data_IF_188079860464
#
_entry.id   IF_188079860464
#
_cell.length_a   1.000
_cell.length_b   1.000
_cell.length_c   1.000
_cell.angle_alpha   90.00
_cell.angle_beta   90.00
_cell.angle_gamma   90.00
#
_symmetry.space_group_name_H-M   'P 1'
#
loop_
_entity.id
_entity.type
_entity.pdbx_description
1 polymer ?
#
# COMPACT_ATOMS: atom_id res chain seq x y z
N UNK A 1 -25.94 -2.45 -14.06
CA UNK A 1 -26.60 -1.81 -14.89
C UNK A 1 -26.35 -0.13 -14.94
N UNK A 2 -24.74 0.05 -14.48
CA UNK A 2 -24.08 1.53 -14.37
C UNK A 2 -23.20 1.53 -15.74
N UNK A 3 -22.98 0.56 -16.29
CA UNK A 3 -21.62 0.71 -17.54
C UNK A 3 -22.13 0.96 -18.74
N UNK A 4 -23.37 0.75 -18.88
CA UNK A 4 -24.00 1.02 -20.57
C UNK A 4 -24.13 2.41 -20.98
N UNK A 5 -24.74 3.70 -20.65
CA UNK A 5 -24.25 4.59 -20.33
C UNK A 5 -22.96 5.25 -21.12
N UNK A 6 -22.15 4.69 -20.42
CA UNK A 6 -20.76 5.41 -20.38
C UNK A 6 -20.06 4.69 -22.12
N UNK A 7 -20.27 3.48 -22.47
CA UNK A 7 -20.29 2.81 -23.46
C UNK A 7 -20.69 3.60 -24.94
N UNK A 8 -22.11 4.57 -24.62
CA UNK A 8 -22.85 5.54 -25.70
C UNK A 8 -22.42 6.86 -25.28
N UNK A 9 -21.45 7.49 -24.38
CA UNK A 9 -21.46 8.79 -24.26
C UNK A 9 -20.31 9.04 -25.59
N UNK A 10 -19.01 8.01 -25.84
CA UNK A 10 -18.56 8.62 -26.95
C UNK A 10 -19.13 8.91 -28.14
N UNK A 11 -19.87 8.03 -28.95
CA UNK A 11 -20.72 8.00 -30.41
C UNK A 11 -21.15 8.81 -30.19
N UNK A 12 -21.74 9.39 -28.98
CA UNK A 12 -23.17 10.41 -29.15
C UNK A 12 -22.49 11.99 -29.11
N UNK A 13 -21.34 11.94 -28.24
CA UNK A 13 -20.24 13.24 -28.08
C UNK A 13 -19.86 13.12 -29.74
N UNK A 14 -19.43 12.00 -30.22
CA UNK A 14 -19.07 12.73 -31.71
C UNK A 14 -19.81 12.87 -32.93
N UNK A 15 -21.17 12.24 -32.96
CA UNK A 15 -22.61 12.37 -33.84
C UNK A 15 -22.53 13.94 -33.69
N UNK A 16 -22.50 14.14 -32.22
CA UNK A 16 -22.86 15.90 -31.88
C UNK A 16 -22.13 16.46 -32.61
N UNK A 17 -20.94 16.44 -32.31
CA UNK A 17 -19.99 17.23 -32.79
C UNK A 17 -19.96 17.16 -34.07
N UNK A 18 -19.95 15.81 -35.07
CA UNK A 18 -20.55 15.46 -35.96
C UNK A 18 -21.28 16.74 -37.08
N UNK A 19 -22.26 16.43 -36.42
CA UNK A 19 -23.94 17.59 -36.55
C UNK A 19 -23.26 19.00 -36.49
N UNK A 20 -22.76 19.50 -35.47
CA UNK A 20 -22.28 20.79 -35.10
C UNK A 20 -21.24 21.08 -35.87
N UNK A 21 -20.51 20.66 -36.68
CA UNK A 21 -19.21 20.79 -37.59
C UNK A 21 -20.24 21.18 -39.07
N UNK A 22 -20.89 20.10 -39.37
CA UNK A 22 -22.06 20.57 -40.56
C UNK A 22 -22.65 21.56 -40.37
N UNK A 23 -23.55 21.96 -39.50
CA UNK A 23 -24.05 23.00 -39.19
C UNK A 23 -23.64 24.59 -38.95
N UNK A 24 -22.47 24.84 -38.38
CA UNK A 24 -21.39 25.62 -38.49
C UNK A 24 -21.12 26.15 -40.16
N UNK A 25 -20.88 24.61 -40.75
CA UNK A 25 -20.01 24.83 -42.44
C UNK A 25 -21.14 25.54 -42.57
N UNK A 26 -22.60 25.35 -42.73
CA UNK A 26 -23.43 25.55 -43.57
C UNK A 26 -23.93 26.84 -43.68
N UNK A 27 -23.78 27.57 -42.25
CA UNK A 27 -24.73 28.73 -41.81
C UNK A 27 -23.91 30.08 -41.70
N UNK A 28 -23.08 30.02 -40.57
CA UNK A 28 -21.73 30.48 -40.48
C UNK A 28 -20.70 30.68 -41.07
N UNK A 29 -19.48 29.59 -41.25
CA UNK A 29 -18.68 30.04 -41.67
C UNK A 29 -17.50 28.32 -42.25
N UNK A 30 -17.16 28.93 -43.23
CA UNK A 30 -16.53 27.73 -44.29
C UNK A 30 -15.62 26.87 -43.66
N UNK A 31 -16.02 25.59 -43.08
CA UNK A 31 -14.59 24.83 -41.94
C UNK A 31 -13.99 24.31 -42.91
N UNK A 32 -12.35 24.61 -43.42
CA UNK A 32 -11.95 24.24 -44.34
C UNK A 32 -11.36 22.14 -44.26
N UNK A 33 -11.29 22.47 -42.98
CA UNK A 33 -10.59 20.70 -42.13
C UNK A 33 -11.45 20.25 -41.11
N UNK A 34 -12.46 19.66 -41.01
CA UNK A 34 -12.88 18.80 -39.32
C UNK A 34 -12.38 18.29 -39.20
N UNK A 35 -10.97 17.05 -39.76
CA UNK A 35 -10.80 15.71 -39.88
C UNK A 35 -9.91 16.30 -38.39
N UNK A 36 -8.92 17.60 -37.71
CA UNK A 36 -8.35 17.59 -36.14
C UNK A 36 -9.02 17.91 -35.50
N UNK A 37 -10.71 17.97 -35.33
CA UNK A 37 -11.39 18.28 -34.35
C UNK A 37 -11.84 16.46 -33.89
N UNK A 38 -12.09 15.96 -35.17
CA UNK A 38 -12.98 14.51 -34.99
C UNK A 38 -11.31 13.43 -34.69
N UNK A 39 -10.15 13.94 -34.55
CA UNK A 39 -9.19 13.22 -33.79
C UNK A 39 -9.21 13.56 -32.29
N UNK A 40 -9.52 15.27 -31.89
CA UNK A 40 -9.64 15.07 -30.93
C UNK A 40 -10.83 14.41 -30.13
N UNK A 41 -11.92 14.51 -30.32
CA UNK A 41 -12.80 14.05 -29.88
C UNK A 41 -13.17 12.53 -29.82
N UNK A 42 -12.55 11.95 -30.92
CA UNK A 42 -12.28 10.09 -30.46
C UNK A 42 -11.23 9.97 -29.48
N UNK A 43 -10.49 10.55 -29.27
CA UNK A 43 -9.39 10.88 -27.83
C UNK A 43 -9.89 10.76 -26.68
N UNK A 44 -10.88 11.84 -26.86
CA UNK A 44 -12.09 12.26 -25.74
C UNK A 44 -12.81 10.93 -25.35
N UNK A 45 -13.41 10.70 -26.26
CA UNK A 45 -14.48 9.34 -26.49
C UNK A 45 -13.49 8.34 -25.71
N UNK A 46 -12.45 8.16 -26.37
CA UNK A 46 -12.03 6.76 -25.54
C UNK A 46 -11.12 6.95 -24.43
N UNK A 47 -10.59 8.02 -23.83
CA UNK A 47 -9.99 8.44 -22.46
C UNK A 47 -11.41 8.37 -21.57
N UNK A 48 -12.63 8.89 -22.26
CA UNK A 48 -14.01 8.68 -21.40
C UNK A 48 -14.13 7.11 -21.10
N UNK A 49 -14.47 6.43 -22.37
CA UNK A 49 -15.53 5.48 -22.42
C UNK A 49 -14.83 4.19 -22.76
N UNK A 50 -13.28 4.22 -23.09
CA UNK A 50 -12.98 3.10 -23.23
C UNK A 50 -12.60 2.89 -25.09
N UNK A 51 -11.91 1.86 -25.26
CA UNK A 51 -11.05 1.55 -26.46
C UNK A 51 -12.39 1.02 -27.90
N UNK A 52 -13.56 0.57 -27.10
CA UNK A 52 -14.58 -0.44 -28.02
C UNK A 52 -15.63 1.07 -28.71
N UNK A 53 -15.74 2.18 -27.45
CA UNK A 53 -16.46 3.38 -28.04
C UNK A 53 -15.39 4.18 -28.52
N UNK A 54 -14.12 4.49 -28.23
CA UNK A 54 -13.38 4.93 -29.12
C UNK A 54 -13.22 5.05 -30.68
N UNK A 55 -13.16 3.49 -30.84
CA UNK A 55 -13.13 2.73 -32.23
C UNK A 55 -14.87 2.91 -32.85
N UNK A 56 -15.89 3.01 -32.38
CA UNK A 56 -16.92 3.54 -32.92
C UNK A 56 -17.21 4.91 -33.10
N UNK A 57 -16.38 5.80 -32.08
CA UNK A 57 -16.18 6.97 -32.37
C UNK A 57 -15.70 7.58 -33.72
N UNK A 58 -14.61 6.56 -34.28
CA UNK A 58 -13.54 6.76 -34.89
C UNK A 58 -14.49 6.70 -36.26
N UNK A 59 -14.89 5.17 -36.11
CA UNK A 59 -15.61 5.02 -37.81
C UNK A 59 -16.95 5.99 -37.91
N UNK A 60 -17.53 7.17 -36.40
CA UNK A 60 -18.32 7.81 -37.11
C UNK A 60 -17.79 9.49 -37.49
N UNK A 61 -16.33 9.29 -36.66
CA UNK A 61 -16.10 10.43 -37.46
C UNK A 61 -15.10 10.05 -38.64
N UNK A 62 -14.51 8.97 -39.25
CA UNK A 62 -14.57 9.09 -40.59
C UNK A 62 -15.83 8.92 -41.81
N UNK A 63 -16.95 8.41 -41.40
CA UNK A 63 -18.14 8.10 -41.96
C UNK A 63 -18.75 9.91 -41.69
N UNK A 64 -18.89 11.00 -41.08
CA UNK A 64 -18.42 12.42 -41.07
C UNK A 64 -18.09 13.02 -41.63
N UNK A 65 -16.65 12.71 -41.95
CA UNK A 65 -15.87 13.57 -43.01
C UNK A 65 -15.99 13.41 -44.26
N UNK A 66 -16.44 12.07 -44.57
CA UNK A 66 -16.84 11.77 -45.92
C UNK A 66 -17.98 12.47 -46.54
N UNK A 67 -18.88 12.80 -45.89
CA UNK A 67 -20.40 13.37 -46.15
C UNK A 67 -19.80 14.69 -46.43
N UNK A 68 -19.06 15.29 -45.31
CA UNK A 68 -18.64 16.71 -45.69
C UNK A 68 -18.09 16.86 -46.60
N UNK A 69 -16.59 16.01 -47.04
CA UNK A 69 -16.24 15.68 -48.94
C UNK A 69 -17.34 16.07 -49.72
N UNK A 70 -18.24 15.11 -49.53
CA UNK A 70 -19.30 14.85 -50.86
C UNK A 70 -20.32 15.89 -50.79
N UNK A 71 -20.69 17.04 -49.87
CA UNK A 71 -21.55 18.22 -50.09
C UNK A 71 -20.94 19.35 -50.16
N UNK A 72 -19.31 19.77 -50.72
CA UNK A 72 -18.97 20.60 -50.76
C UNK A 72 -18.67 20.50 -52.33
N UNK A 73 -18.53 18.94 -53.37
CA UNK A 73 -18.42 19.31 -54.80
C UNK A 73 -19.49 19.47 -55.44
N UNK A 74 -19.50 20.46 -56.66
CA UNK A 74 -20.33 20.25 -57.59
C UNK A 74 -20.52 19.01 -58.59
N UNK A 75 -19.48 17.87 -58.66
CA UNK A 75 -19.71 16.30 -59.48
C UNK A 75 -19.67 15.76 -57.94
N UNK A 76 -20.41 14.65 -58.16
CA UNK A 76 -20.12 13.85 -56.83
C UNK A 76 -19.26 12.88 -57.51
N UNK A 77 -18.34 12.25 -56.35
CA UNK A 77 -17.17 11.64 -56.70
C UNK A 77 -16.14 11.95 -55.49
N UNK A 78 -15.17 10.97 -55.06
CA UNK A 78 -14.16 11.10 -54.56
C UNK A 78 -12.66 11.22 -55.33
N UNK A 79 -11.93 11.92 -55.02
CA UNK A 79 -10.44 12.35 -55.60
C UNK A 79 -9.33 11.46 -55.24
N UNK A 80 -8.77 10.88 -55.81
CA UNK A 80 -7.55 10.20 -55.29
C UNK A 80 -7.04 10.97 -53.52
N UNK A 81 -6.69 12.59 -53.32
CA UNK A 81 -6.39 13.30 -52.43
C UNK A 81 -7.76 12.95 -51.56
N UNK A 82 -8.98 12.92 -51.58
CA UNK A 82 -10.30 12.58 -50.72
C UNK A 82 -9.88 11.34 -49.79
N UNK A 83 -9.32 10.51 -50.31
CA UNK A 83 -9.26 8.81 -50.39
C UNK A 83 -8.15 9.16 -49.67
N UNK A 84 -6.82 9.50 -49.22
CA UNK A 84 -5.68 10.08 -48.99
C UNK A 84 -6.25 10.17 -47.87
N UNK A 85 -6.61 11.64 -47.54
CA UNK A 85 -7.54 12.40 -46.50
C UNK A 85 -7.78 11.09 -45.49
N UNK A 86 -8.85 10.17 -45.53
CA UNK A 86 -10.13 9.54 -45.26
C UNK A 86 -9.16 8.46 -44.75
N UNK A 87 -8.38 7.82 -45.63
CA UNK A 87 -7.24 6.56 -44.89
C UNK A 87 -6.18 7.78 -43.52
N UNK A 88 -5.61 8.11 -43.88
CA UNK A 88 -5.59 9.15 -43.03
C UNK A 88 -5.53 9.14 -41.91
N UNK A 89 -7.16 10.05 -41.79
CA UNK A 89 -7.64 10.16 -40.78
C UNK A 89 -8.43 8.56 -39.87
N UNK A 90 -8.95 7.87 -40.42
CA UNK A 90 -8.98 6.38 -40.43
C UNK A 90 -7.96 6.27 -39.28
N UNK A 91 -6.95 6.08 -40.17
CA UNK A 91 -5.55 5.62 -39.34
C UNK A 91 -5.26 6.26 -38.26
N UNK A 92 -4.89 7.27 -38.23
CA UNK A 92 -5.06 8.46 -36.70
C UNK A 92 -6.13 8.31 -35.92
N UNK A 93 -7.18 8.46 -36.10
CA UNK A 93 -8.32 8.14 -35.53
C UNK A 93 -8.29 7.13 -34.57
N UNK A 94 -8.11 5.94 -35.34
CA UNK A 94 -8.14 4.49 -34.83
C UNK A 94 -7.22 4.44 -34.04
N UNK A 95 -5.51 4.58 -34.34
CA UNK A 95 -4.17 4.77 -33.35
C UNK A 95 -4.95 5.24 -32.13
N UNK A 96 -5.19 6.93 -32.42
CA UNK A 96 -5.29 7.52 -31.28
C UNK A 96 -6.17 6.86 -30.33
N UNK A 97 -7.66 6.11 -30.74
CA UNK A 97 -8.67 5.22 -30.26
C UNK A 97 -7.74 4.66 -29.37
N UNK A 98 -7.13 3.77 -30.01
CA UNK A 98 -6.05 2.34 -29.29
C UNK A 98 -5.44 3.05 -28.53
N UNK A 99 -4.45 3.80 -28.75
CA UNK A 99 -3.34 4.24 -27.47
C UNK A 99 -4.23 5.16 -26.28
N UNK A 100 -4.91 5.83 -26.74
CA UNK A 100 -5.46 6.49 -25.16
C UNK A 100 -6.46 5.51 -24.78
N UNK A 101 -6.94 4.54 -24.66
CA UNK A 101 -8.39 3.31 -24.63
C UNK A 101 -6.72 2.67 -23.72
N UNK A 102 -6.24 1.93 -24.00
CA UNK A 102 -4.83 1.32 -24.17
C UNK A 102 -4.46 1.88 -22.39
N UNK A 103 -4.11 3.29 -22.32
CA UNK A 103 -3.44 3.85 -21.84
C UNK A 103 -4.27 3.71 -20.25
N UNK A 104 -5.71 4.51 -20.60
CA UNK A 104 -6.70 4.32 -19.94
C UNK A 104 -6.89 2.93 -18.73
N UNK A 105 -6.59 1.87 -19.76
CA UNK A 105 -6.70 0.38 -18.65
C UNK A 105 -5.92 0.91 -17.94
N UNK A 106 -4.72 0.55 -18.42
CA UNK A 106 -3.25 0.40 -17.25
C UNK A 106 -3.63 1.90 -16.37
N UNK A 107 -3.97 3.29 -16.29
CA UNK A 107 -3.85 3.81 -15.27
C UNK A 107 -4.28 3.17 -14.26
N UNK A 108 -6.35 2.55 -14.67
CA UNK A 108 -7.07 1.74 -13.74
C UNK A 108 -6.62 0.92 -13.10
N UNK A 109 -6.13 0.06 -14.01
CA UNK A 109 -5.45 -1.29 -13.60
C UNK A 109 -4.56 -1.07 -12.51
N UNK A 110 -3.45 0.25 -12.53
CA UNK A 110 -2.46 0.61 -11.79
C UNK A 110 -3.40 1.09 -10.41
N UNK A 111 -4.07 2.04 -10.42
CA UNK A 111 -4.68 2.90 -9.35
C UNK A 111 -5.56 1.80 -8.51
N UNK A 112 -5.80 1.02 -9.26
CA UNK A 112 -7.07 -0.18 -8.46
C UNK A 112 -5.94 -1.19 -7.64
N UNK A 113 -4.63 -1.69 -8.23
CA UNK A 113 -3.67 -2.35 -7.95
C UNK A 113 -3.24 -1.63 -6.25
N UNK A 114 -2.46 -0.45 -6.66
CA UNK A 114 -2.71 0.51 -5.41
C UNK A 114 -3.48 0.36 -3.92
N UNK A 115 -4.88 0.93 -4.52
CA UNK A 115 -5.87 1.19 -3.47
C UNK A 115 -6.28 -0.68 -2.91
N UNK A 116 -5.69 -1.90 -3.44
CA UNK A 116 -5.60 -3.27 -2.90
C UNK A 116 -4.23 -3.24 -2.33
N UNK A 117 -3.53 -2.79 -2.40
CA UNK A 117 -2.20 -3.22 -1.85
C UNK A 117 -2.68 -2.31 -0.76
N UNK A 118 -3.02 -0.71 -0.81
CA UNK A 118 -3.33 -0.33 0.77
C UNK A 118 -4.32 -0.94 1.60
N UNK A 119 -5.43 -1.35 1.18
CA UNK A 119 -6.57 -1.94 1.83
C UNK A 119 -5.44 -3.70 2.52
N UNK A 120 -4.74 -4.42 1.72
CA UNK A 120 -4.42 -5.38 2.56
C UNK A 120 -3.58 -5.08 3.11
N UNK A 121 -2.44 -3.66 3.56
CA UNK A 121 -1.51 -3.11 4.92
C UNK A 121 -2.67 -2.67 5.40
N UNK A 122 -3.85 -1.88 5.04
CA UNK A 122 -4.53 -1.08 6.62
C UNK A 122 -4.80 -3.10 7.54
N UNK A 123 -5.84 -3.83 6.43
CA UNK A 123 -6.50 -5.32 7.65
C UNK A 123 -5.29 -6.00 7.93
N UNK A 124 -4.03 -6.02 8.02
CA UNK A 124 -2.69 -6.27 8.47
C UNK A 124 -2.61 -5.33 9.74
N UNK A 125 -2.65 -4.40 9.51
CA UNK A 125 -2.25 -3.46 10.31
C UNK A 125 -3.42 -3.60 11.81
N UNK A 126 -4.71 -3.54 11.33
CA UNK A 126 -5.64 -4.10 12.15
C UNK A 126 -5.70 -5.02 12.77
N UNK A 127 -5.01 -6.08 12.18
CA UNK A 127 -5.00 -8.05 12.57
C UNK A 127 -4.17 -7.58 13.91
N UNK A 128 -2.72 -7.10 13.60
CA UNK A 128 -2.06 -6.89 14.43
C UNK A 128 -2.24 -6.16 15.43
N UNK A 129 -2.82 -4.90 15.31
CA UNK A 129 -3.80 -4.29 16.84
C UNK A 129 -4.87 -5.44 17.74
N UNK A 130 -5.20 -6.71 16.77
CA UNK A 130 -6.31 -7.30 17.27
C UNK A 130 -5.35 -8.22 18.72
N UNK A 131 -4.06 -8.22 18.14
CA UNK A 131 -3.31 -9.51 19.19
C UNK A 131 -2.42 -8.91 20.27
N UNK A 132 -2.47 -9.42 21.36
CA UNK A 132 -1.53 -9.37 22.66
C UNK A 132 -0.72 -9.22 22.95
N UNK A 133 0.03 -9.02 21.43
CA UNK A 133 1.69 -9.12 21.47
C UNK A 133 2.07 -7.67 20.89
N UNK A 134 2.79 -7.01 21.87
CA UNK A 134 3.01 -5.96 21.41
C UNK A 134 4.08 -6.29 20.04
N UNK A 135 3.88 -5.32 19.10
CA UNK A 135 5.16 -5.68 17.79
C UNK A 135 5.16 -4.39 17.21
N UNK A 136 6.39 -3.95 17.26
CA UNK A 136 7.37 -3.07 16.73
C UNK A 136 8.09 -3.35 15.43
N UNK A 137 7.75 -3.00 14.54
CA UNK A 137 8.39 -3.13 13.11
C UNK A 137 9.66 -2.33 12.89
N UNK A 138 10.74 -2.30 12.15
CA UNK A 138 11.49 -0.98 12.05
C UNK A 138 12.06 -1.51 11.11
N UNK A 139 12.67 -0.42 10.15
CA UNK A 139 13.36 0.11 9.02
C UNK A 139 15.29 -0.57 9.53
N UNK A 140 16.34 -0.50 8.11
CA UNK A 140 17.24 -0.38 8.35
C UNK A 140 18.41 0.53 8.89
N UNK A 141 17.17 1.86 8.93
CA UNK A 141 17.71 3.11 9.86
C UNK A 141 17.38 3.10 11.50
N UNK A 142 16.89 1.98 11.86
CA UNK A 142 16.01 1.22 13.40
C UNK A 142 15.07 2.25 13.64
N UNK A 143 14.40 2.87 12.78
CA UNK A 143 13.36 3.73 13.13
C UNK A 143 11.55 3.14 12.78
N UNK A 144 10.83 3.18 13.87
CA UNK A 144 9.62 2.28 13.75
C UNK A 144 8.51 2.60 12.59
N UNK A 145 8.87 1.86 11.92
CA UNK A 145 7.39 2.10 10.49
C UNK A 145 6.49 1.49 10.97
N UNK A 146 5.75 0.28 11.81
CA UNK A 146 4.88 0.32 12.48
C UNK A 146 4.73 0.05 13.92
N UNK A 147 3.84 0.57 14.45
CA UNK A 147 3.81 -0.28 16.51
C UNK A 147 2.61 -0.08 16.49
N UNK A 148 2.08 -2.08 17.19
CA UNK A 148 0.57 -2.57 17.40
C UNK A 148 0.27 -1.40 18.15
N UNK A 149 -1.15 -1.28 18.89
CA UNK A 149 -1.35 -0.97 19.67
C UNK A 149 -1.70 -2.20 21.64
N UNK A 150 -0.73 -2.55 21.15
CA UNK A 150 -0.70 -4.04 22.33
C UNK A 150 0.92 -2.92 22.97
N UNK A 151 1.90 -2.93 22.14
CA UNK A 151 2.78 -2.35 22.15
C UNK A 151 2.40 -0.93 22.92
N UNK A 152 1.42 -0.02 22.42
CA UNK A 152 1.26 1.29 22.69
C UNK A 152 0.98 1.79 24.40
N UNK A 153 -0.14 0.17 24.91
CA UNK A 153 -1.07 0.11 25.86
C UNK A 153 0.40 -0.25 27.25
N UNK A 154 1.03 -1.25 26.33
CA UNK A 154 2.07 -1.60 27.59
C UNK A 154 3.09 -0.68 27.93
N UNK A 155 3.68 0.24 26.99
CA UNK A 155 4.42 1.51 27.58
C UNK A 155 3.80 3.08 27.58
N UNK A 156 2.48 3.05 27.98
CA UNK A 156 1.64 4.17 27.50
C UNK A 156 2.06 5.22 26.62
N UNK A 157 2.76 4.78 25.16
CA UNK A 157 2.74 5.30 24.22
C UNK A 157 2.06 6.37 23.62
N UNK A 158 1.60 7.34 23.42
CA UNK A 158 0.50 8.40 22.47
C UNK A 158 0.65 8.17 21.10
N UNK A 159 -0.16 8.02 20.60
CA UNK A 159 -0.89 7.76 19.30
C UNK A 159 0.27 8.76 18.12
N UNK A 160 -0.21 10.03 18.64
CA UNK A 160 1.16 11.08 17.91
C UNK A 160 2.63 10.76 17.91
N UNK A 161 2.96 9.99 19.07
CA UNK A 161 4.53 9.45 18.93
C UNK A 161 5.10 8.16 18.64
N UNK A 162 3.94 7.45 18.73
CA UNK A 162 4.22 6.20 17.53
C UNK A 162 3.56 6.32 15.89
N UNK A 163 2.89 7.31 15.67
CA UNK A 163 2.91 7.60 13.87
C UNK A 163 3.77 8.74 13.35
N UNK A 164 4.90 9.35 14.55
CA UNK A 164 5.83 9.76 14.06
C UNK A 164 7.25 9.04 14.06
N UNK A 165 7.20 7.71 13.88
CA UNK A 165 8.07 6.82 13.27
C UNK A 165 8.87 7.03 13.71
N UNK A 166 8.95 6.91 15.52
CA UNK A 166 10.49 7.16 16.24
C UNK A 166 11.61 6.06 16.30
N UNK A 167 12.77 6.72 16.82
CA UNK A 167 14.07 5.54 16.29
C UNK A 167 13.98 4.98 17.43
N UNK A 168 14.58 4.13 17.57
CA UNK A 168 14.45 2.51 18.54
C UNK A 168 14.33 2.88 19.91
N UNK A 169 15.93 3.79 19.89
CA UNK A 169 16.38 4.51 20.94
C UNK A 169 15.37 5.40 22.02
N UNK A 170 14.60 6.62 21.20
CA UNK A 170 13.34 6.66 21.82
C UNK A 170 11.86 6.48 22.36
N UNK A 171 12.11 5.00 21.87
CA UNK A 171 10.95 4.24 22.30
C UNK A 171 11.51 3.74 23.96
N UNK A 172 13.14 3.21 23.65
CA UNK A 172 13.18 2.84 24.95
C UNK A 172 13.58 4.16 26.08
N UNK A 173 13.94 5.29 25.56
CA UNK A 173 13.99 6.63 26.55
C UNK A 173 12.40 6.85 27.23
N UNK A 174 11.71 6.40 26.24
CA UNK A 174 9.82 6.74 26.51
C UNK A 174 9.56 6.19 27.89
N UNK A 175 9.54 4.66 27.54
CA UNK A 175 9.48 3.60 28.81
C UNK A 175 10.33 3.60 30.02
N UNK A 176 11.48 4.55 29.89
CA UNK A 176 11.92 5.36 31.01
C UNK A 176 11.75 6.31 31.42
N UNK A 177 11.30 7.22 30.53
CA UNK A 177 10.89 8.45 31.28
C UNK A 177 9.18 8.17 31.61
N UNK A 178 8.17 7.23 31.23
CA UNK A 178 6.95 6.96 31.95
C UNK A 178 7.28 5.89 32.50
N UNK A 179 8.82 5.32 33.45
CA UNK A 179 8.81 4.59 35.00
C UNK A 179 8.01 2.97 34.02
N UNK A 180 7.85 2.62 32.82
CA UNK A 180 7.65 1.28 32.42
C UNK A 180 8.52 0.28 33.13
N UNK A 181 9.73 0.50 33.11
CA UNK A 181 10.41 -0.66 33.82
C UNK A 181 10.68 -0.81 34.92
N UNK A 182 11.03 -2.14 35.70
CA UNK A 182 10.96 -2.27 36.98
C UNK A 182 12.97 -2.45 37.02
N UNK A 183 13.41 -1.65 36.99
CA UNK A 183 15.04 -1.36 37.47
C UNK A 183 14.95 0.07 37.97
N UNK A 184 16.36 0.10 38.97
CA UNK A 184 16.97 0.88 39.69
C UNK A 184 17.16 2.21 38.59
N UNK A 185 17.35 3.70 38.90
CA UNK A 185 17.50 4.34 37.94
C UNK A 185 19.03 4.65 37.21
N UNK A 186 19.71 4.06 38.11
CA UNK A 186 21.14 4.09 37.78
C UNK A 186 21.57 2.71 37.05
N UNK A 187 20.76 1.72 37.11
CA UNK A 187 21.03 0.69 36.05
C UNK A 187 20.37 0.49 34.66
N UNK A 188 19.17 1.70 34.44
CA UNK A 188 18.40 2.03 33.45
C UNK A 188 19.05 2.56 32.13
N UNK A 189 20.13 3.56 32.37
CA UNK A 189 21.22 3.51 31.43
C UNK A 189 21.94 2.78 30.63
N UNK A 190 22.56 1.75 31.24
CA UNK A 190 22.96 0.33 31.26
C UNK A 190 22.17 -0.58 30.33
N UNK A 191 21.05 -0.92 30.47
CA UNK A 191 19.62 -1.41 30.14
C UNK A 191 19.24 -1.07 28.82
N UNK A 192 19.27 0.47 28.34
CA UNK A 192 18.97 0.93 27.40
C UNK A 192 20.13 0.92 26.29
N UNK A 193 21.50 0.85 27.06
CA UNK A 193 22.67 0.98 26.11
C UNK A 193 22.71 -0.58 25.37
N UNK A 194 22.82 -1.73 26.26
CA UNK A 194 22.63 -3.24 25.97
C UNK A 194 21.55 -3.65 24.97
N UNK A 195 20.20 -2.84 25.26
CA UNK A 195 19.36 -3.42 24.32
C UNK A 195 19.24 -2.68 22.84
N UNK A 196 19.76 -1.63 23.09
CA UNK A 196 20.10 -1.01 21.74
C UNK A 196 21.10 -1.40 20.81
N UNK A 197 22.22 -2.28 21.30
CA UNK A 197 23.47 -2.63 20.81
C UNK A 197 23.02 -4.16 20.59
N UNK A 198 22.29 -4.64 21.46
CA UNK A 198 21.58 -6.13 21.17
C UNK A 198 20.78 -6.25 19.74
N UNK A 199 19.94 -5.33 19.19
CA UNK A 199 18.73 -4.62 18.28
C UNK A 199 19.66 -4.58 17.13
N UNK A 200 20.90 -3.82 17.27
CA UNK A 200 21.74 -3.45 16.07
C UNK A 200 22.26 -4.84 15.50
N UNK A 201 22.97 -5.55 16.38
CA UNK A 201 23.79 -6.44 16.27
C UNK A 201 22.78 -7.81 15.74
N UNK A 202 21.47 -7.83 15.67
CA UNK A 202 20.55 -8.59 15.46
C UNK A 202 20.23 -10.16 16.53
N UNK A 203 21.01 -9.49 17.22
CA UNK A 203 20.77 -10.58 18.51
C UNK A 203 19.02 -11.47 18.45
N UNK A 204 19.38 -12.33 18.50
CA UNK A 204 17.30 -13.23 18.32
C UNK A 204 17.58 -13.58 19.77
N UNK A 205 18.48 -13.68 20.80
CA UNK A 205 18.16 -14.34 22.06
C UNK A 205 17.38 -13.85 22.74
N UNK A 206 15.42 -14.81 22.76
CA UNK A 206 15.10 -13.63 23.89
C UNK A 206 15.09 -13.55 25.49
N UNK A 207 14.32 -12.25 25.77
CA UNK A 207 14.93 -11.58 27.31
C UNK A 207 13.54 -11.42 28.07
N UNK A 208 13.80 -11.81 29.05
CA UNK A 208 12.50 -11.32 30.43
C UNK A 208 12.85 -9.90 30.44
N UNK A 209 11.55 -9.04 30.53
CA UNK A 209 11.44 -7.34 31.12
C UNK A 209 10.15 -7.44 31.64
N UNK A 210 11.02 -7.05 32.94
CA UNK A 210 9.95 -6.91 34.14
C UNK A 210 9.19 -5.70 34.00
N UNK A 211 8.19 -4.67 34.08
CA UNK A 211 7.66 -3.95 34.10
C UNK A 211 7.04 -3.09 35.30
N UNK A 212 6.96 -2.00 35.34
CA UNK A 212 6.30 -1.45 36.87
C UNK A 212 5.13 -1.95 37.67
N UNK A 213 4.33 -2.30 36.55
CA UNK A 213 2.71 -3.08 36.59
C UNK A 213 3.19 -4.60 37.30
N UNK A 214 4.15 -5.00 37.27
CA UNK A 214 3.81 -6.44 37.76
C UNK A 214 4.25 -7.30 36.04
N UNK A 215 3.95 -7.25 35.03
CA UNK A 215 3.81 -7.92 34.05
C UNK A 215 5.54 -7.95 33.72
N UNK A 216 5.51 -9.32 33.33
CA UNK A 216 6.68 -9.75 32.69
C UNK A 216 6.44 -9.66 31.20
N UNK A 217 7.37 -9.70 30.65
CA UNK A 217 6.88 -9.52 28.75
C UNK A 217 8.25 -9.90 28.15
N UNK A 218 8.38 -11.21 27.48
CA UNK A 218 9.46 -11.90 26.91
C UNK A 218 9.61 -11.24 25.61
N UNK A 219 10.65 -10.24 25.53
CA UNK A 219 11.44 -9.68 24.12
C UNK A 219 12.19 -10.46 22.99
N UNK A 220 11.74 -10.07 21.75
CA UNK A 220 12.54 -10.88 20.89
C UNK A 220 12.97 -10.09 19.67
N UNK A 221 13.60 -10.32 18.97
CA UNK A 221 14.51 -9.69 18.05
C UNK A 221 14.41 -10.44 16.99
N UNK A 222 13.80 -10.27 15.60
CA UNK A 222 14.16 -10.85 14.56
C UNK A 222 14.34 -10.18 13.06
N UNK A 223 15.40 -10.78 12.65
CA UNK A 223 15.97 -9.61 11.09
C UNK A 223 14.63 -10.18 10.45
N UNK A 224 14.43 -9.10 9.22
CA UNK A 224 13.59 -8.79 8.15
C UNK A 224 14.29 -9.02 6.80
N UNK A 225 13.98 -9.48 5.88
CA UNK A 225 15.13 -9.29 4.76
C UNK A 225 15.22 -8.28 3.69
N UNK A 226 14.54 -7.27 3.94
CA UNK A 226 14.64 -6.05 3.73
C UNK A 226 16.00 -5.17 4.52
N UNK A 227 16.85 -5.77 5.77
CA UNK A 227 17.73 -4.94 6.26
C UNK A 227 17.22 -4.83 7.53
N UNK A 228 15.59 -4.67 7.71
CA UNK A 228 14.80 -4.12 8.79
C UNK A 228 14.77 -5.20 10.07
N UNK A 229 13.83 -4.90 11.14
CA UNK A 229 13.64 -5.83 12.06
C UNK A 229 12.31 -5.65 12.32
N UNK A 230 11.70 -6.74 13.06
CA UNK A 230 10.69 -6.93 13.95
C UNK A 230 10.53 -7.27 15.35
N UNK A 231 10.29 -6.77 16.27
CA UNK A 231 10.70 -6.36 17.81
C UNK A 231 9.31 -7.30 18.49
N UNK A 232 9.06 -7.93 19.13
CA UNK A 232 8.16 -8.52 19.83
C UNK A 232 8.05 -8.83 20.93
N UNK A 233 6.85 -7.72 21.59
CA UNK A 233 6.71 -8.35 22.94
C UNK A 233 5.60 -9.14 23.87
N UNK A 234 5.85 -10.55 24.06
CA UNK A 234 4.91 -11.28 24.50
C UNK A 234 4.95 -11.49 26.13
N UNK A 235 3.14 -11.27 26.48
CA UNK A 235 3.45 -11.40 28.00
C UNK A 235 3.27 -12.34 28.53
N UNK A 236 4.42 -12.91 29.47
CA UNK A 236 4.56 -14.37 29.94
C UNK A 236 4.74 -14.68 31.44
N UNK A 237 3.82 -13.16 32.13
CA UNK A 237 3.63 -13.00 33.61
C UNK A 237 3.02 -14.48 33.83
N UNK A 238 2.03 -15.06 33.63
CA UNK A 238 1.42 -16.41 33.96
C UNK A 238 2.28 -17.21 34.29
N UNK A 239 3.17 -17.56 32.97
CA UNK A 239 4.19 -18.61 32.97
C UNK A 239 5.46 -18.79 33.96
N UNK A 240 5.37 -17.36 34.28
CA UNK A 240 6.47 -16.76 34.53
C UNK A 240 6.03 -17.52 36.50
N UNK A 241 5.24 -16.98 36.55
CA UNK A 241 4.61 -17.15 38.10
C UNK A 241 3.98 -18.85 38.33
N UNK A 242 3.96 -19.28 37.00
CA UNK A 242 4.15 -21.29 37.39
C UNK A 242 4.69 -21.97 37.30
N UNK A 243 5.93 -21.04 36.60
CA UNK A 243 7.76 -22.30 36.22
C UNK A 243 7.87 -21.82 37.97
N UNK A 244 7.81 -20.75 38.45
CA UNK A 244 8.67 -20.52 40.09
C UNK A 244 7.78 -21.56 41.49
N UNK A 245 7.75 -22.46 41.33
CA UNK A 245 7.45 -22.91 42.41
C UNK A 245 8.62 -22.97 43.49
N UNK A 246 8.36 -22.34 45.09
CA UNK A 246 9.00 -22.12 45.92
C UNK A 246 10.24 -23.31 45.90
N UNK A 247 11.57 -22.99 45.54
CA UNK A 247 12.86 -23.89 45.38
C UNK A 247 13.19 -24.06 44.34
N UNK A 248 12.59 -22.92 42.94
CA UNK A 248 13.06 -22.87 41.59
C UNK A 248 14.42 -21.87 41.78
N UNK A 249 14.65 -20.98 42.65
CA UNK A 249 16.05 -20.57 42.91
C UNK A 249 17.17 -21.65 43.03
N UNK A 250 16.61 -22.09 44.19
CA UNK A 250 17.50 -23.17 44.51
C UNK A 250 18.08 -24.22 43.49
N UNK A 251 16.79 -24.58 42.56
CA UNK A 251 18.12 -25.23 41.54
C UNK A 251 18.37 -24.44 40.36
N UNK A 252 18.29 -23.28 40.31
CA UNK A 252 19.07 -22.40 39.44
C UNK A 252 20.70 -22.04 39.88
N UNK A 253 20.72 -21.89 41.36
CA UNK A 253 21.30 -21.87 42.31
C UNK A 253 22.50 -23.31 41.84
N UNK A 254 22.03 -24.08 41.91
CA UNK A 254 22.44 -26.04 42.08
C UNK A 254 23.03 -26.28 40.41
N UNK A 255 22.61 -25.43 39.89
CA UNK A 255 23.07 -25.84 38.35
C UNK A 255 24.46 -24.74 38.12
N UNK A 256 24.25 -23.38 38.83
CA UNK A 256 25.36 -23.06 38.93
C UNK A 256 26.68 -23.52 39.42
N UNK A 257 26.40 -24.19 40.56
CA UNK A 257 27.32 -24.40 41.48
C UNK A 257 27.74 -26.19 40.43
N UNK A 258 27.43 -26.73 39.28
CA UNK A 258 27.56 -28.09 38.80
C UNK A 258 26.94 -28.93 40.12
N UNK A 259 26.12 -28.72 41.05
CA UNK A 259 25.24 -30.07 41.55
C UNK A 259 24.46 -30.62 40.85
N UNK A 260 24.33 -31.41 40.70
CA UNK A 260 22.64 -32.25 40.09
C UNK A 260 21.87 -32.17 41.21
N UNK A 261 20.89 -31.70 40.96
CA UNK A 261 19.38 -31.17 40.97
C UNK A 261 18.75 -32.25 42.23
N UNK A 262 18.55 -31.87 43.02
CA UNK A 262 17.41 -32.82 44.67
C UNK A 262 16.24 -33.52 44.17
N UNK A 263 16.01 -32.85 43.00
CA UNK A 263 15.05 -34.26 42.44
C UNK A 263 14.80 -35.32 41.67
N UNK A 264 16.54 -35.60 41.24
CA UNK A 264 16.78 -37.29 40.72
C UNK A 264 16.83 -37.80 42.29
N UNK A 265 17.14 -37.20 42.96
CA UNK A 265 18.13 -38.04 44.55
C UNK A 265 16.44 -38.89 45.19
N UNK A 266 15.47 -38.27 44.97
CA UNK A 266 14.09 -39.05 44.94
C UNK A 266 13.53 -40.11 44.53
N UNK A 267 13.97 -40.49 43.04
CA UNK A 267 13.78 -41.45 42.14
C UNK A 267 14.65 -42.81 42.09
N UNK A 268 15.84 -42.29 42.70
CA UNK A 268 16.70 -43.42 42.40
C UNK A 268 16.51 -44.15 44.25
N UNK A 269 15.82 -43.70 44.79
CA UNK A 269 15.89 -44.43 46.51
C UNK A 269 14.35 -45.26 46.35
N UNK A 270 13.61 -45.19 45.24
CA UNK A 270 12.26 -46.28 45.58
C UNK A 270 12.70 -47.43 44.15
#
# INVERSE_FOLDING_TARGET
MQSDWRAIFGPVLTTAVALASFLIDRHVVTVPNPAPLFVCIVALASSLSGIASGLVSAVIAVVASALFFLNHRAVPGYDTHDIARMALLALTAGGTAVITGLLRQKWIDAFAAEQAQHATSARLASALDQVDIGIVLLDADTRAEFINRAFRDYFALPDEKADSKPPFIALMYHGRDTGAYELPEDELAAFIAERTEMMRAGDQTPININLADGQVLRFSCTALPDGGRMLSYTPVTDLVRHTDPPGHADYLRSLRMGQPPVFLEKRAAE
#
